data_IF_863221782987
#
_entry.id   IF_863221782987
#
_cell.length_a   1.000
_cell.length_b   1.000
_cell.length_c   1.000
_cell.angle_alpha   90.00
_cell.angle_beta   90.00
_cell.angle_gamma   90.00
#
_symmetry.space_group_name_H-M   'P 1'
#
loop_
_entity.id
_entity.type
_entity.pdbx_description
1 polymer ?
#
# COMPACT_ATOMS: atom_id res chain seq x y z
N UNK A 1 19.36 4.17 4.23
CA UNK A 1 17.67 3.75 4.07
C UNK A 1 17.94 2.04 3.36
N UNK A 2 17.21 1.20 4.27
CA UNK A 2 16.69 0.26 3.43
C UNK A 2 15.65 -0.01 3.15
N UNK A 3 14.85 -0.41 1.92
CA UNK A 3 13.72 -0.62 1.75
C UNK A 3 12.96 -1.77 2.13
N UNK A 4 11.98 -2.19 3.31
CA UNK A 4 10.98 -3.07 3.33
C UNK A 4 10.85 -3.92 2.01
N UNK A 5 10.80 -5.19 1.70
CA UNK A 5 10.59 -5.60 0.71
C UNK A 5 8.90 -6.87 1.36
N UNK A 6 7.94 -6.48 0.67
CA UNK A 6 6.77 -6.83 1.08
C UNK A 6 6.44 -8.13 -0.08
N UNK A 7 5.76 -9.15 0.95
CA UNK A 7 4.64 -9.61 0.38
C UNK A 7 3.62 -9.65 -0.13
N UNK A 8 3.01 -9.54 -0.94
CA UNK A 8 1.16 -9.33 -1.01
C UNK A 8 0.76 -10.71 -2.13
N UNK A 9 -0.53 -10.14 -2.69
CA UNK A 9 -1.62 -11.36 -3.20
C UNK A 9 -2.35 -10.50 -4.13
N UNK A 10 -2.29 -10.97 -5.69
CA UNK A 10 -3.65 -10.31 -6.60
C UNK A 10 -4.00 -11.36 -7.32
N UNK A 11 -5.20 -11.92 -7.38
CA UNK A 11 -6.24 -12.42 -7.81
C UNK A 11 -5.71 -14.08 -7.64
N UNK A 12 -5.02 -14.41 -6.55
CA UNK A 12 -4.72 -15.41 -5.98
C UNK A 12 -3.14 -15.70 -6.24
N UNK A 13 -2.13 -14.85 -7.00
CA UNK A 13 -0.64 -14.95 -6.95
C UNK A 13 -0.20 -14.01 -6.26
N UNK A 14 1.38 -14.37 -5.86
CA UNK A 14 1.93 -14.21 -4.90
C UNK A 14 2.57 -13.04 -6.02
N UNK A 15 2.98 -11.78 -5.14
CA UNK A 15 3.62 -10.29 -5.43
C UNK A 15 4.50 -9.93 -4.53
N UNK A 16 5.19 -8.96 -4.67
CA UNK A 16 6.46 -8.17 -3.95
C UNK A 16 6.22 -7.15 -4.27
N UNK A 17 6.50 -5.98 -2.99
CA UNK A 17 6.78 -4.73 -3.51
C UNK A 17 7.36 -3.85 -2.20
N UNK A 18 7.60 -2.95 -2.32
CA UNK A 18 7.93 -1.94 -1.30
C UNK A 18 7.28 -0.90 -1.31
N UNK A 19 6.98 -0.15 -0.11
CA UNK A 19 6.15 0.91 0.37
C UNK A 19 7.57 2.23 0.52
N UNK A 20 7.13 3.70 -0.06
CA UNK A 20 8.39 4.25 0.13
C UNK A 20 7.96 5.53 0.64
N UNK A 21 6.45 6.29 0.67
CA UNK A 21 5.82 7.14 0.76
C UNK A 21 4.01 6.64 1.55
N UNK A 22 3.86 7.72 2.32
CA UNK A 22 2.19 7.61 2.63
C UNK A 22 1.67 9.17 2.60
N UNK A 23 0.63 9.23 2.80
CA UNK A 23 -0.14 10.64 2.95
C UNK A 23 -0.91 10.85 4.20
N UNK A 24 -0.88 9.60 5.21
CA UNK A 24 -1.32 9.07 6.19
C UNK A 24 0.43 9.36 7.55
N UNK A 25 0.36 10.49 8.15
CA UNK A 25 1.30 11.20 9.01
C UNK A 25 1.66 10.38 9.67
N UNK A 26 1.08 9.66 10.78
CA UNK A 26 0.87 9.05 11.72
C UNK A 26 1.57 7.09 10.86
N UNK A 27 0.68 6.42 9.87
CA UNK A 27 1.17 5.42 9.20
C UNK A 27 2.50 5.52 8.36
N UNK A 28 2.87 7.13 8.07
CA UNK A 28 4.19 6.90 7.97
C UNK A 28 5.04 7.26 8.66
N UNK A 29 5.18 7.30 9.77
CA UNK A 29 6.18 7.71 11.01
C UNK A 29 6.50 5.79 11.42
N UNK A 30 5.02 5.45 11.79
CA UNK A 30 5.33 3.59 12.17
C UNK A 30 5.66 2.61 10.72
N UNK A 31 6.13 2.96 9.71
CA UNK A 31 5.95 2.35 8.72
C UNK A 31 7.42 2.52 8.45
N UNK A 32 8.36 4.03 8.50
CA UNK A 32 9.52 4.25 8.36
C UNK A 32 9.36 4.74 6.93
N UNK A 33 8.21 5.49 6.40
CA UNK A 33 7.68 6.10 5.48
C UNK A 33 7.88 7.70 4.88
N UNK A 34 8.45 8.04 3.62
CA UNK A 34 8.26 9.51 3.21
C UNK A 34 6.81 10.40 3.72
N UNK A 35 6.67 11.18 4.64
CA UNK A 35 5.45 11.76 4.44
C UNK A 35 4.99 12.97 2.94
N UNK A 36 3.96 12.18 2.72
CA UNK A 36 3.57 13.16 1.19
C UNK A 36 2.20 12.98 1.19
N UNK A 37 1.61 14.74 1.80
CA UNK A 37 0.37 14.78 1.64
C UNK A 37 -0.59 14.83 0.51
N UNK A 38 0.17 15.10 -0.74
CA UNK A 38 -0.35 15.33 -2.08
C UNK A 38 -1.00 14.30 -2.68
N UNK A 39 -0.27 12.89 -2.04
CA UNK A 39 -0.68 11.43 -2.61
C UNK A 39 -1.88 11.55 -2.05
N UNK A 40 -2.85 11.90 -1.33
CA UNK A 40 -4.09 11.84 -0.70
C UNK A 40 -4.96 11.87 -1.78
N UNK A 41 -4.78 12.89 -2.60
CA UNK A 41 -5.69 13.16 -4.34
C UNK A 41 -5.96 12.18 -4.64
N UNK A 42 -4.98 10.89 -4.92
CA UNK A 42 -4.77 10.23 -5.89
C UNK A 42 -6.16 8.78 -4.94
N UNK A 43 -6.11 8.63 -3.82
CA UNK A 43 -7.01 8.50 -3.21
C UNK A 43 -8.56 8.93 -3.73
N UNK A 44 -8.79 10.00 -3.29
CA UNK A 44 -10.29 10.65 -3.51
C UNK A 44 -10.46 10.67 -5.47
N UNK A 45 -9.56 10.78 -5.97
CA UNK A 45 -9.99 10.92 -7.44
C UNK A 45 -9.94 9.32 -8.24
N UNK A 46 -10.13 8.13 -7.33
CA UNK A 46 -10.07 7.23 -7.80
C UNK A 46 -9.32 6.44 -8.54
N UNK A 47 -7.82 7.23 -8.72
CA UNK A 47 -6.33 6.90 -9.04
C UNK A 47 -5.51 6.03 -8.24
N UNK A 48 -6.27 5.26 -6.94
CA UNK A 48 -5.40 4.50 -6.79
C UNK A 48 -5.97 3.15 -6.12
N UNK A 49 -5.49 2.10 -6.88
CA UNK A 49 -5.77 0.72 -6.11
C UNK A 49 -6.40 0.76 -4.53
N UNK A 50 -6.51 -0.70 -4.29
CA UNK A 50 -6.93 -0.77 -2.64
C UNK A 50 -5.92 -2.11 -2.10
N UNK A 51 -5.44 -1.53 -1.19
CA UNK A 51 -4.60 -2.53 -0.09
C UNK A 51 -4.67 -2.74 1.03
N UNK A 52 -5.53 -4.11 1.22
CA UNK A 52 -6.07 -4.59 2.81
C UNK A 52 -4.95 -5.44 3.68
N UNK A 53 -4.48 -4.51 4.73
CA UNK A 53 -3.65 -4.82 5.38
C UNK A 53 -3.99 -5.46 6.13
N UNK A 54 -3.23 -6.45 6.90
CA UNK A 54 -4.04 -7.41 8.07
C UNK A 54 -3.11 -6.57 9.73
N UNK A 55 -3.41 -6.99 10.57
CA UNK A 55 -3.03 -6.79 11.78
C UNK A 55 -1.92 -7.67 12.52
N UNK A 56 -2.32 -8.60 11.75
CA UNK A 56 -1.13 -9.88 11.68
C UNK A 56 0.04 -9.92 10.42
N UNK A 57 1.12 -9.61 10.42
CA UNK A 57 2.33 -10.16 9.27
C UNK A 57 2.30 -11.58 8.62
N UNK A 58 1.76 -12.52 9.33
CA UNK A 58 1.15 -13.96 8.73
C UNK A 58 0.16 -13.13 7.21
N UNK A 59 -0.49 -12.47 7.21
CA UNK A 59 -1.48 -12.73 5.92
C UNK A 59 -0.77 -11.89 4.72
N UNK A 60 -0.39 -11.99 3.42
CA UNK A 60 0.01 -11.60 2.62
C UNK A 60 -1.09 -10.04 2.09
N UNK A 61 -0.33 -8.63 2.08
CA UNK A 61 -0.93 -7.58 1.78
C UNK A 61 -2.27 -8.24 0.71
N UNK A 62 -3.36 -8.05 0.63
CA UNK A 62 -4.11 -8.17 -0.97
C UNK A 62 -4.02 -7.09 -1.42
N UNK A 63 -3.99 -6.93 -2.65
CA UNK A 63 -3.79 -5.53 -3.75
C UNK A 63 -4.88 -5.87 -4.77
N UNK A 64 -5.34 -5.03 -5.16
CA UNK A 64 -6.97 -5.08 -6.22
C UNK A 64 -5.87 -4.73 -7.84
N UNK A 65 -4.31 -5.38 -7.26
CA UNK A 65 -3.89 -4.75 -8.72
C UNK A 65 -2.36 -4.79 -8.22
N UNK A 66 -1.50 -5.59 -9.55
CA UNK A 66 -0.21 -6.10 -9.74
C UNK A 66 0.69 -4.29 -9.44
N UNK A 67 1.90 -4.32 -8.31
CA UNK A 67 2.62 -3.31 -8.32
C UNK A 67 3.14 -3.56 -9.91
N UNK A 68 3.45 -1.84 -10.25
CA UNK A 68 4.40 -1.48 -11.21
C UNK A 68 3.14 -1.82 -12.86
N UNK A 69 2.17 -1.62 -12.21
CA UNK A 69 0.91 -1.62 -13.33
C UNK A 69 0.66 0.12 -13.25
N UNK A 70 0.95 0.49 -14.64
CA UNK A 70 1.11 2.29 -15.35
C UNK A 70 -0.17 2.66 -14.84
N UNK A 71 -1.12 1.99 -14.77
CA UNK A 71 -2.32 2.97 -14.02
C UNK A 71 -2.94 2.55 -12.88
N UNK A 72 -1.91 2.05 -12.01
CA UNK A 72 -2.07 2.70 -10.53
C UNK A 72 -0.97 2.33 -9.29
N UNK A 73 -0.21 3.92 -9.55
CA UNK A 73 1.00 3.52 -8.68
C UNK A 73 0.81 3.91 -7.28
N UNK A 74 -0.24 4.08 -6.81
CA UNK A 74 -0.85 3.86 -5.40
C UNK A 74 -1.92 3.40 -5.03
N UNK A 75 -1.87 2.73 -3.92
CA UNK A 75 -2.70 2.20 -3.02
C UNK A 75 -3.51 2.68 -1.50
N UNK A 76 -4.83 3.04 -1.89
CA UNK A 76 -5.63 3.26 -0.54
C UNK A 76 -5.67 1.91 0.60
N UNK A 77 -4.56 2.03 1.32
CA UNK A 77 -4.57 1.27 2.66
C UNK A 77 -6.21 1.30 3.18
N UNK A 78 -6.68 -0.38 3.73
CA UNK A 78 -7.69 -0.58 4.26
C UNK A 78 -7.22 -1.44 5.20
N UNK A 79 -7.77 -1.70 6.28
CA UNK A 79 -7.64 -2.42 7.34
C UNK A 79 -9.56 -3.04 7.28
N UNK A 80 -9.22 -4.54 7.41
CA UNK A 80 -10.36 -4.96 7.79
C UNK A 80 -10.94 -5.21 9.28
N UNK A 81 -12.11 -4.59 9.27
CA UNK A 81 -12.70 -4.15 10.72
C UNK A 81 -12.82 -2.81 10.87
N UNK A 82 -12.30 -2.11 10.52
CA UNK A 82 -12.44 0.11 10.13
C UNK A 82 -13.54 -0.14 9.09
#
# INVERSE_FOLDING_TARGET
MTLRLRKGAVDGNDVYFIRTDASDVEFAREQGLVYVPKLKVLAQDGLAGTAVLFDDDEQPVVLSSEPGRKDTPAWRVQRPGG
#
